data_IF_526687657109
#
_entry.id   IF_526687657109
#
_cell.length_a   1.000
_cell.length_b   1.000
_cell.length_c   1.000
_cell.angle_alpha   90.00
_cell.angle_beta   90.00
_cell.angle_gamma   90.00
#
_symmetry.space_group_name_H-M   'P 1'
#
loop_
_entity.id
_entity.type
_entity.pdbx_description
1 polymer ?
#
# COMPACT_ATOMS: atom_id res chain seq x y z
N UNK A 1 30.17 -3.23 -35.18
CA UNK A 1 29.78 -2.41 -34.26
C UNK A 1 28.71 -1.24 -33.83
N UNK A 2 28.25 -0.90 -34.83
CA UNK A 2 27.23 0.12 -35.04
C UNK A 2 25.68 -0.36 -34.70
N UNK A 3 24.90 -1.36 -34.71
CA UNK A 3 23.73 -1.90 -34.20
C UNK A 3 23.34 -2.18 -32.93
N UNK A 4 24.35 -1.82 -31.90
CA UNK A 4 24.19 -1.61 -30.74
C UNK A 4 22.96 -0.51 -30.12
N UNK A 5 23.64 0.58 -30.75
CA UNK A 5 22.68 1.87 -30.14
C UNK A 5 21.62 2.01 -30.93
N UNK A 6 21.35 1.28 -31.87
CA UNK A 6 20.33 1.31 -32.73
C UNK A 6 19.30 0.10 -31.78
N UNK A 7 19.64 -0.67 -31.57
CA UNK A 7 18.58 -1.79 -30.60
C UNK A 7 18.39 -1.18 -29.24
N UNK A 8 18.93 -0.52 -28.53
CA UNK A 8 19.14 0.14 -27.17
C UNK A 8 17.81 1.50 -27.33
N UNK A 9 18.37 2.14 -28.58
CA UNK A 9 17.16 3.04 -29.30
C UNK A 9 15.98 2.70 -29.13
N UNK A 10 15.38 1.60 -30.14
CA UNK A 10 14.50 0.96 -30.36
C UNK A 10 13.72 0.37 -29.20
N UNK A 11 14.55 -0.04 -28.02
CA UNK A 11 13.96 -0.76 -26.85
C UNK A 11 13.01 0.38 -26.15
N UNK A 12 14.10 1.46 -25.69
CA UNK A 12 13.41 2.77 -25.20
C UNK A 12 12.54 3.38 -25.91
N UNK A 13 11.67 3.02 -27.12
CA UNK A 13 10.57 3.90 -27.52
C UNK A 13 9.43 3.07 -27.51
N UNK A 14 10.02 1.59 -26.93
CA UNK A 14 8.66 0.50 -27.11
C UNK A 14 8.45 0.39 -25.23
N UNK A 15 9.05 1.36 -24.35
CA UNK A 15 8.79 1.17 -22.92
C UNK A 15 7.62 1.71 -22.81
N UNK A 16 6.52 1.66 -22.40
CA UNK A 16 5.06 2.14 -22.07
C UNK A 16 5.49 2.16 -20.75
N UNK A 17 6.51 2.89 -20.09
CA UNK A 17 6.30 3.71 -18.67
C UNK A 17 4.80 4.59 -18.53
N UNK A 18 4.21 4.37 -17.20
CA UNK A 18 3.40 5.00 -16.68
C UNK A 18 4.33 6.70 -16.58
N UNK A 19 3.67 7.74 -16.70
CA UNK A 19 4.56 8.83 -17.07
C UNK A 19 4.78 9.12 -15.25
N UNK A 20 4.51 9.12 -14.32
CA UNK A 20 4.40 8.81 -13.17
C UNK A 20 5.68 8.03 -12.38
N UNK A 21 5.98 7.23 -13.16
CA UNK A 21 7.52 6.98 -12.64
C UNK A 21 7.01 5.67 -11.65
N UNK A 22 7.65 5.21 -10.99
CA UNK A 22 7.50 4.35 -9.57
C UNK A 22 6.82 4.86 -8.71
N UNK A 23 6.02 3.98 -8.35
CA UNK A 23 4.90 4.84 -7.38
C UNK A 23 5.99 5.41 -6.13
N UNK A 24 5.43 7.14 -6.70
CA UNK A 24 6.69 7.89 -4.96
C UNK A 24 5.33 7.31 -3.85
N UNK A 25 6.36 7.20 -2.82
CA UNK A 25 5.86 6.62 -1.77
C UNK A 25 5.28 7.74 -0.80
N UNK A 26 4.70 8.73 -1.32
CA UNK A 26 3.92 10.00 -0.99
C UNK A 26 2.37 9.65 -1.03
N UNK A 27 2.24 8.16 -1.20
CA UNK A 27 0.89 8.28 -0.88
C UNK A 27 0.21 8.31 0.48
N UNK A 28 0.08 9.33 0.84
CA UNK A 28 -0.69 9.97 1.73
C UNK A 28 -2.35 9.82 2.02
N UNK A 29 -3.02 9.68 0.25
CA UNK A 29 -4.55 9.77 0.44
C UNK A 29 -4.17 9.19 -1.03
N UNK A 30 -5.19 7.90 -1.87
CA UNK A 30 -5.17 7.60 -2.58
C UNK A 30 -5.91 9.02 -4.09
N UNK A 31 -5.45 8.87 -4.94
CA UNK A 31 -6.11 9.87 -5.82
C UNK A 31 -7.24 9.82 -6.19
N UNK A 32 -8.50 10.05 -5.98
CA UNK A 32 -9.87 9.71 -6.60
C UNK A 32 -10.21 11.05 -7.27
N UNK A 33 -9.25 12.12 -7.70
CA UNK A 33 -9.75 13.15 -8.29
C UNK A 33 -10.61 13.67 -8.04
N UNK A 34 -12.02 13.58 -8.41
CA UNK A 34 -13.19 14.33 -8.31
C UNK A 34 -14.17 14.22 -7.25
N UNK A 35 -13.53 12.70 -6.84
CA UNK A 35 -14.29 11.83 -5.99
C UNK A 35 -13.91 12.26 -4.00
N UNK A 36 -15.23 13.09 -3.62
CA UNK A 36 -14.52 12.85 -2.10
C UNK A 36 -14.44 11.77 -1.18
N UNK A 37 -13.82 12.30 0.25
CA UNK A 37 -14.15 10.71 1.11
C UNK A 37 -15.33 10.58 1.47
N UNK A 38 -15.61 9.53 1.30
CA UNK A 38 -17.44 9.45 2.54
C UNK A 38 -16.86 9.97 4.17
N UNK A 39 -17.99 10.35 4.39
CA UNK A 39 -18.49 11.41 5.92
C UNK A 39 -19.26 10.52 6.56
N UNK A 40 -19.87 9.55 6.05
CA UNK A 40 -21.19 8.44 6.56
C UNK A 40 -20.01 7.07 7.64
N UNK A 41 -20.66 6.53 7.87
CA UNK A 41 -20.53 5.15 8.58
C UNK A 41 -19.95 3.98 7.00
N UNK A 42 -18.75 4.12 7.41
CA UNK A 42 -18.08 3.34 6.97
C UNK A 42 -18.17 1.73 6.04
N UNK A 43 -18.76 1.35 4.77
CA UNK A 43 -18.87 0.25 4.36
C UNK A 43 -18.07 -1.08 4.53
N UNK A 44 -17.60 -1.02 5.66
CA UNK A 44 -16.58 -1.97 5.93
C UNK A 44 -15.83 -1.47 7.51
N UNK A 45 -15.65 -2.89 7.77
CA UNK A 45 -15.22 -2.27 10.00
C UNK A 45 -13.36 -3.06 9.62
N UNK A 46 -13.03 -2.24 10.80
CA UNK A 46 -11.87 -2.48 10.77
C UNK A 46 -10.81 -2.81 12.37
N UNK A 47 -10.77 -4.24 12.45
CA UNK A 47 -10.73 -4.74 14.02
C UNK A 47 -9.06 -5.00 13.96
N UNK A 48 -8.22 -4.24 15.12
CA UNK A 48 -7.60 -5.29 15.61
C UNK A 48 -7.50 -5.55 16.62
N UNK A 49 -6.13 -7.06 16.84
CA UNK A 49 -6.40 -7.52 17.91
C UNK A 49 -5.38 -7.18 19.05
N UNK A 50 -5.66 -7.21 20.41
CA UNK A 50 -4.62 -7.37 21.32
C UNK A 50 -3.12 -7.36 20.66
N UNK A 51 -1.98 -6.84 21.25
CA UNK A 51 -0.94 -6.93 21.10
C UNK A 51 -0.07 -7.88 21.56
N UNK A 52 0.26 -9.33 20.99
CA UNK A 52 0.90 -10.22 21.24
C UNK A 52 2.64 -10.06 21.08
N UNK A 53 3.24 -10.53 22.27
CA UNK A 53 4.35 -10.35 22.58
C UNK A 53 5.11 -10.84 21.96
N UNK A 54 6.17 -10.98 21.18
CA UNK A 54 6.99 -12.40 19.98
C UNK A 54 8.39 -12.71 20.96
N UNK A 55 9.01 -13.93 20.70
CA UNK A 55 10.24 -14.08 21.47
C UNK A 55 11.68 -13.21 21.50
N UNK A 56 11.41 -12.67 20.33
CA UNK A 56 12.61 -11.35 20.18
C UNK A 56 11.82 -9.93 20.68
N UNK A 57 10.91 -9.83 21.57
CA UNK A 57 11.14 -8.48 22.08
C UNK A 57 9.56 -7.50 21.36
N UNK A 58 9.44 -8.14 20.45
CA UNK A 58 8.78 -7.18 19.70
C UNK A 58 7.36 -7.66 19.81
N UNK A 59 6.01 -6.74 19.72
CA UNK A 59 4.75 -6.97 19.77
C UNK A 59 4.34 -6.89 18.33
N UNK A 60 3.30 -7.90 17.90
CA UNK A 60 2.50 -8.23 16.73
C UNK A 60 1.04 -7.83 17.06
N UNK A 61 0.83 -7.14 15.89
CA UNK A 61 -1.15 -7.03 15.94
C UNK A 61 -1.81 -7.29 14.86
N UNK A 62 -2.88 -8.30 14.97
CA UNK A 62 -3.50 -8.53 13.61
C UNK A 62 -4.50 -7.56 13.16
N UNK A 63 -4.69 -7.20 12.02
CA UNK A 63 -5.39 -6.32 11.90
C UNK A 63 -6.53 -6.77 10.43
N UNK A 64 -7.98 -6.81 10.67
CA UNK A 64 -8.70 -7.70 9.94
C UNK A 64 -9.54 -6.78 9.20
N UNK A 65 -9.51 -6.42 8.25
CA UNK A 65 -10.59 -5.64 7.10
C UNK A 65 -11.70 -6.41 6.99
N UNK A 66 -13.03 -6.22 6.98
CA UNK A 66 -14.30 -7.07 6.98
C UNK A 66 -15.52 -5.97 6.34
N UNK A 67 -15.84 -6.26 4.82
CA UNK A 67 -17.10 -5.93 4.09
C UNK A 67 -18.27 -5.67 4.93
N UNK A 68 -19.23 -4.82 5.24
CA UNK A 68 -20.54 -5.20 6.19
C UNK A 68 -21.61 -5.30 4.61
N UNK A 69 -22.57 -6.00 5.32
CA UNK A 69 -24.05 -5.81 4.61
C UNK A 69 -23.84 -6.42 2.78
N UNK A 70 -23.43 -7.74 2.91
CA UNK A 70 -22.73 -8.16 1.71
C UNK A 70 -22.45 -6.86 0.63
N UNK A 71 -21.53 -6.35 1.37
CA UNK A 71 -20.72 -5.58 0.04
C UNK A 71 -19.08 -6.04 0.47
N UNK A 72 -18.48 -6.19 -0.67
CA UNK A 72 -16.93 -6.47 -0.46
C UNK A 72 -16.24 -5.43 -1.48
N UNK A 73 -14.94 -5.15 -0.99
CA UNK A 73 -14.14 -4.62 -1.46
C UNK A 73 -13.05 -4.72 -2.72
N UNK A 74 -12.41 -4.35 -3.32
CA UNK A 74 -11.56 -4.73 -4.47
C UNK A 74 -10.49 -4.98 -4.60
N UNK A 75 -9.97 -4.05 -3.12
CA UNK A 75 -8.37 -3.07 -3.12
C UNK A 75 -8.92 -2.73 -1.64
N UNK A 76 -7.24 -3.24 -0.97
CA UNK A 76 -7.40 -1.94 0.25
C UNK A 76 -5.90 -1.82 0.16
N UNK A 77 -5.29 -0.41 1.25
CA UNK A 77 -4.44 0.24 1.65
C UNK A 77 -3.80 0.42 3.03
N UNK A 78 -3.16 0.13 3.85
CA UNK A 78 -3.11 0.22 4.87
C UNK A 78 -1.62 0.62 5.29
N UNK A 79 -2.01 1.90 6.33
CA UNK A 79 -0.60 2.48 6.92
C UNK A 79 -0.74 2.46 8.31
N UNK A 80 0.45 2.22 9.02
CA UNK A 80 0.65 2.47 10.61
C UNK A 80 1.41 3.65 10.70
N UNK A 81 0.63 4.85 11.72
CA UNK A 81 1.38 6.41 11.11
C UNK A 81 1.05 6.69 13.71
N UNK A 82 2.09 7.34 13.40
CA UNK A 82 1.99 8.02 14.91
C UNK A 82 0.60 8.81 14.75
N UNK A 83 -0.01 8.89 16.15
CA UNK A 83 -1.22 9.39 16.20
C UNK A 83 -1.01 11.02 15.88
N UNK A 84 -1.89 11.95 15.13
CA UNK A 84 -1.57 13.46 14.61
C UNK A 84 -0.22 13.64 14.04
N UNK A 85 0.57 12.25 13.14
CA UNK A 85 1.60 12.86 12.34
C UNK A 85 1.10 11.76 10.94
N UNK A 86 2.23 12.28 10.26
CA UNK A 86 2.41 11.62 8.94
C UNK A 86 3.24 10.47 8.62
N UNK A 87 4.38 10.47 10.07
CA UNK A 87 5.29 9.27 10.31
C UNK A 87 4.49 8.12 10.40
N UNK A 88 5.15 7.05 9.16
CA UNK A 88 4.57 5.62 9.08
C UNK A 88 5.57 5.24 10.30
N UNK A 89 5.33 4.02 10.87
CA UNK A 89 5.72 3.08 11.84
C UNK A 89 5.70 1.82 11.51
N UNK A 90 6.07 0.72 12.19
CA UNK A 90 5.88 -0.58 12.20
C UNK A 90 6.21 -1.49 10.94
N UNK A 91 6.15 -2.34 11.04
CA UNK A 91 6.81 -3.58 9.55
C UNK A 91 5.45 -4.34 9.55
N UNK A 92 4.67 -4.72 8.25
CA UNK A 92 3.89 -5.45 8.08
C UNK A 92 4.90 -7.03 7.19
N UNK A 93 3.85 -7.76 7.60
CA UNK A 93 3.82 -8.72 7.19
C UNK A 93 2.71 -9.89 6.08
N UNK A 94 3.34 -9.91 4.96
CA UNK A 94 1.88 -10.38 3.60
C UNK A 94 1.93 -11.19 4.25
N UNK A 95 0.26 -11.36 4.04
CA UNK A 95 -0.78 -12.61 4.41
C UNK A 95 -1.33 -12.96 3.32
N UNK A 96 -2.06 -13.79 2.60
CA UNK A 96 -3.11 -14.24 1.36
C UNK A 96 -3.88 -13.11 1.14
N UNK A 97 -3.56 -12.73 -0.12
CA UNK A 97 -3.77 -11.67 -1.13
C UNK A 97 -3.49 -10.36 -0.67
N UNK A 98 -2.47 -10.28 -0.41
CA UNK A 98 -1.84 -9.33 0.56
C UNK A 98 -0.16 -9.05 -0.81
N UNK A 99 0.14 -7.37 -0.44
CA UNK A 99 1.40 -7.57 -0.99
C UNK A 99 2.01 -6.56 0.04
N UNK A 100 3.23 -6.72 0.29
CA UNK A 100 3.94 -5.67 1.17
C UNK A 100 4.95 -4.43 0.25
N UNK A 101 3.94 -3.18 -0.20
CA UNK A 101 4.79 -1.85 -0.16
C UNK A 101 5.75 -1.20 0.11
N UNK A 102 7.24 -1.84 -0.49
CA UNK A 102 8.26 -1.31 1.06
C UNK A 102 8.05 0.45 0.14
N UNK A 103 8.24 1.46 0.79
CA UNK A 103 8.15 2.72 1.08
C UNK A 103 8.85 3.47 2.25
N UNK A 104 10.60 3.04 1.63
CA UNK A 104 11.62 3.66 1.84
C UNK A 104 11.07 4.41 3.94
N UNK A 105 12.04 4.16 4.79
CA UNK A 105 12.41 2.48 5.12
C UNK A 105 11.12 1.65 5.28
N UNK A 106 9.76 2.91 6.07
CA UNK A 106 8.25 2.43 5.83
C UNK A 106 7.65 1.24 5.07
N UNK A 107 6.99 0.59 5.43
CA UNK A 107 6.44 -1.10 4.88
C UNK A 107 4.71 -0.53 5.18
N UNK A 108 4.11 -0.40 3.85
CA UNK A 108 2.96 -0.62 3.69
C UNK A 108 2.55 -1.89 3.31
N UNK A 109 1.24 -2.19 3.37
CA UNK A 109 0.20 -3.00 2.66
C UNK A 109 -0.56 -2.77 1.69
N UNK A 110 -0.68 -3.38 0.34
CA UNK A 110 -1.67 -3.08 -0.62
C UNK A 110 -2.05 -4.80 -1.20
N UNK A 111 -3.28 -4.61 -1.66
CA UNK A 111 -3.16 -5.98 -2.50
C UNK A 111 -2.83 -6.26 -4.11
#
# INVERSE_FOLDING_TARGET
>A
MKLLPLIVLCCIAVCNCYPEGAPSCKIDSPNHEKTKATKGKAPFTIVATAAKALANGDKTVTVTITGTRSKSFKGFHVTARVPNSSTTVGKFTATANTKVLTCNPTSVSVI
#
